data_IF_589687812767
#
_entry.id   IF_589687812767
#
_cell.length_a   1.000
_cell.length_b   1.000
_cell.length_c   1.000
_cell.angle_alpha   90.00
_cell.angle_beta   90.00
_cell.angle_gamma   90.00
#
_symmetry.space_group_name_H-M   'P 1'
#
loop_
_entity.id
_entity.type
_entity.pdbx_description
1 polymer ?
#
# COMPACT_ATOMS: atom_id res chain seq x y z
N UNK A 1 -17.19 18.21 -48.73
CA UNK A 1 -18.48 17.27 -47.98
C UNK A 1 -18.42 17.46 -46.54
N UNK A 2 -19.95 17.78 -45.79
CA UNK A 2 -19.00 18.03 -44.45
C UNK A 2 -18.99 16.77 -44.10
N UNK A 3 -18.06 16.82 -42.91
CA UNK A 3 -18.05 15.94 -41.93
C UNK A 3 -19.01 15.75 -40.85
N UNK A 4 -19.24 14.58 -40.85
CA UNK A 4 -20.50 13.81 -40.14
C UNK A 4 -20.50 14.69 -38.45
N UNK A 5 -21.50 15.24 -38.57
CA UNK A 5 -21.34 15.81 -37.14
C UNK A 5 -21.54 15.20 -36.23
N UNK A 6 -20.51 14.91 -35.08
CA UNK A 6 -20.27 13.86 -34.06
C UNK A 6 -21.26 14.32 -33.15
N UNK A 7 -22.60 13.42 -32.78
CA UNK A 7 -23.78 13.82 -32.08
C UNK A 7 -22.50 13.63 -30.63
N UNK A 8 -23.17 15.34 -29.58
CA UNK A 8 -21.93 15.44 -28.79
C UNK A 8 -23.56 15.53 -27.77
N UNK A 9 -22.99 14.89 -26.77
CA UNK A 9 -24.15 15.14 -25.49
C UNK A 9 -23.49 15.44 -24.11
N UNK A 10 -23.89 15.84 -23.02
CA UNK A 10 -23.41 15.78 -21.73
C UNK A 10 -23.84 14.69 -21.21
N UNK A 11 -22.80 14.40 -20.65
CA UNK A 11 -22.81 12.97 -19.72
C UNK A 11 -24.15 13.09 -18.99
N UNK A 12 -24.70 12.19 -18.13
CA UNK A 12 -25.74 11.90 -17.67
C UNK A 12 -25.64 10.58 -16.64
N UNK A 13 -26.56 10.58 -15.62
CA UNK A 13 -26.45 9.62 -14.72
C UNK A 13 -27.19 8.34 -14.92
N UNK A 14 -26.75 7.14 -14.99
CA UNK A 14 -27.43 6.14 -15.87
C UNK A 14 -29.04 5.96 -15.11
N UNK A 15 -28.83 6.13 -13.29
CA UNK A 15 -30.05 5.64 -12.39
C UNK A 15 -31.37 6.77 -12.92
N UNK A 16 -30.70 8.24 -13.06
CA UNK A 16 -32.01 9.10 -12.78
C UNK A 16 -31.92 10.08 -13.73
N UNK A 17 -31.23 9.81 -15.21
CA UNK A 17 -30.99 10.45 -16.18
C UNK A 17 -31.03 12.11 -16.30
N UNK A 18 -30.23 12.82 -14.89
CA UNK A 18 -30.20 13.43 -14.77
C UNK A 18 -28.31 14.31 -15.25
N UNK A 19 -28.42 15.49 -15.95
CA UNK A 19 -26.87 15.97 -16.10
C UNK A 19 -26.00 15.42 -14.77
N UNK A 20 -24.31 15.23 -14.89
CA UNK A 20 -23.89 14.67 -14.03
C UNK A 20 -22.39 15.99 -14.19
N UNK A 21 -22.00 16.61 -13.00
CA UNK A 21 -20.94 17.07 -12.93
C UNK A 21 -19.37 16.86 -13.91
N UNK A 22 -18.63 18.09 -14.07
CA UNK A 22 -17.43 17.41 -14.11
C UNK A 22 -16.63 16.37 -12.75
N UNK A 23 -16.07 15.02 -12.71
CA UNK A 23 -15.46 14.74 -11.74
C UNK A 23 -14.08 15.35 -11.46
N UNK A 24 -14.39 15.60 -10.09
CA UNK A 24 -12.65 16.16 -9.77
C UNK A 24 -12.26 15.08 -8.94
N UNK A 25 -10.15 15.50 -8.79
CA UNK A 25 -9.65 15.22 -8.19
C UNK A 25 -9.89 15.10 -6.42
N UNK A 26 -9.91 14.16 -6.03
CA UNK A 26 -10.67 13.65 -4.50
C UNK A 26 -9.51 14.41 -3.71
N UNK A 27 -10.63 14.74 -2.37
CA UNK A 27 -10.07 15.64 -1.41
C UNK A 27 -8.93 14.64 -0.71
N UNK A 28 -8.43 13.56 -0.40
CA UNK A 28 -7.60 12.61 -0.06
C UNK A 28 -6.66 11.81 -1.20
N UNK A 29 -5.16 12.36 -1.42
CA UNK A 29 -4.75 11.70 -2.13
C UNK A 29 -4.15 10.47 -2.55
N UNK A 30 -4.93 9.36 -3.54
CA UNK A 30 -4.45 8.41 -3.29
C UNK A 30 -3.55 8.18 -4.33
N UNK A 31 -2.96 6.84 -5.04
CA UNK A 31 -2.11 6.26 -6.18
C UNK A 31 -2.80 6.10 -7.49
N UNK A 32 -3.91 5.76 -7.50
CA UNK A 32 -4.03 5.12 -8.93
C UNK A 32 -5.46 5.97 -9.28
N UNK A 33 -5.28 7.20 -9.32
CA UNK A 33 -6.51 8.27 -8.85
C UNK A 33 -7.52 8.54 -10.32
N UNK A 34 -8.61 7.72 -10.18
CA UNK A 34 -10.30 7.90 -11.29
C UNK A 34 -10.57 9.34 -10.76
N UNK A 35 -10.69 10.32 -11.46
CA UNK A 35 -11.11 11.57 -11.02
C UNK A 35 -12.89 11.41 -10.70
N UNK A 36 -13.11 11.43 -9.54
CA UNK A 36 -14.63 10.85 -8.96
C UNK A 36 -15.62 12.12 -8.76
N UNK A 37 -16.85 11.73 -9.27
CA UNK A 37 -18.27 12.55 -9.04
C UNK A 37 -19.14 12.10 -8.07
N UNK A 38 -20.22 13.16 -7.63
CA UNK A 38 -21.78 12.42 -7.17
C UNK A 38 -22.87 13.20 -7.94
N UNK A 39 -23.20 12.10 -7.52
CA UNK A 39 -24.94 12.41 -8.47
C UNK A 39 -25.58 12.83 -6.96
N UNK A 40 -27.06 13.93 -7.23
CA UNK A 40 -27.66 14.00 -6.59
C UNK A 40 -28.52 13.07 -5.92
N UNK A 41 -28.77 11.78 -6.78
CA UNK A 41 -29.62 10.55 -6.70
C UNK A 41 -29.25 9.53 -5.60
N UNK A 42 -27.38 10.23 -5.20
CA UNK A 42 -26.46 9.13 -4.69
C UNK A 42 -25.88 8.13 -4.81
N UNK A 43 -25.98 8.66 -6.39
CA UNK A 43 -24.67 7.68 -6.76
C UNK A 43 -23.58 8.49 -7.55
N UNK A 44 -22.15 7.44 -6.72
CA UNK A 44 -21.20 7.94 -7.45
C UNK A 44 -20.39 7.50 -8.75
N UNK A 45 -19.41 8.58 -9.62
CA UNK A 45 -18.74 7.83 -10.64
C UNK A 45 -17.43 7.98 -10.97
N UNK A 46 -16.74 7.07 -11.45
CA UNK A 46 -15.46 7.66 -11.52
C UNK A 46 -15.44 8.02 -13.14
N UNK A 47 -13.69 8.36 -13.63
CA UNK A 47 -13.12 8.66 -14.59
C UNK A 47 -12.35 8.17 -15.06
N UNK A 48 -12.36 7.08 -15.92
CA UNK A 48 -10.86 6.50 -17.11
C UNK A 48 -10.63 7.10 -18.24
N UNK A 49 -10.07 8.16 -18.36
CA UNK A 49 -10.48 8.65 -19.35
C UNK A 49 -9.31 7.85 -21.02
N UNK A 50 -8.59 6.98 -20.38
CA UNK A 50 -8.22 5.82 -21.43
C UNK A 50 -9.49 5.05 -21.93
N UNK A 51 -10.05 4.44 -20.94
CA UNK A 51 -10.89 3.26 -20.95
C UNK A 51 -10.22 1.85 -21.06
N UNK A 52 -9.16 1.74 -21.03
CA UNK A 52 -8.08 0.34 -20.12
C UNK A 52 -8.20 0.12 -19.31
N UNK A 53 -8.38 1.26 -18.12
CA UNK A 53 -8.46 0.80 -16.61
C UNK A 53 -9.98 0.55 -16.05
N UNK A 54 -11.09 0.52 -16.72
CA UNK A 54 -12.26 0.28 -16.47
C UNK A 54 -12.25 -0.77 -14.92
N UNK A 55 -11.62 -1.70 -15.12
CA UNK A 55 -11.62 -2.60 -13.62
C UNK A 55 -11.25 -1.74 -12.48
N UNK A 56 -9.92 -1.32 -12.89
CA UNK A 56 -9.66 0.13 -11.60
C UNK A 56 -10.40 0.69 -11.15
N UNK A 57 -11.36 1.40 -12.43
CA UNK A 57 -12.19 2.66 -11.78
C UNK A 57 -13.60 2.25 -11.66
N UNK A 58 -14.03 0.76 -11.56
CA UNK A 58 -15.10 0.23 -10.65
C UNK A 58 -14.46 -0.09 -9.47
N UNK A 59 -13.27 -0.47 -9.06
CA UNK A 59 -13.09 -1.02 -7.51
C UNK A 59 -13.17 0.36 -6.96
N UNK A 60 -12.23 1.37 -7.54
CA UNK A 60 -12.25 2.85 -6.51
C UNK A 60 -13.64 3.23 -6.81
N UNK A 61 -14.78 3.32 -7.97
CA UNK A 61 -15.59 3.65 -7.66
C UNK A 61 -16.33 3.20 -6.41
N UNK A 62 -16.71 1.89 -5.75
CA UNK A 62 -16.73 1.16 -5.07
C UNK A 62 -16.44 1.72 -4.04
N UNK A 63 -15.32 1.87 -3.78
CA UNK A 63 -14.74 1.94 -2.60
C UNK A 63 -15.14 3.97 -1.85
N UNK A 64 -15.55 4.89 -3.11
CA UNK A 64 -15.92 6.05 -2.65
C UNK A 64 -17.48 6.09 -2.21
N UNK A 65 -18.16 4.85 -3.07
CA UNK A 65 -19.77 4.44 -2.87
C UNK A 65 -19.88 3.85 -1.04
N UNK A 66 -18.71 3.43 -0.84
CA UNK A 66 -18.47 3.40 0.57
C UNK A 66 -18.16 4.21 1.71
N UNK A 67 -17.77 5.59 1.53
CA UNK A 67 -17.37 6.57 2.03
C UNK A 67 -15.80 6.47 2.31
N UNK A 68 -15.07 5.78 1.63
CA UNK A 68 -13.20 5.74 1.43
C UNK A 68 -13.12 4.51 2.34
N UNK A 69 -14.23 3.82 2.63
CA UNK A 69 -14.44 1.77 3.55
C UNK A 69 -14.19 1.15 2.08
N UNK A 70 -12.69 0.16 1.85
CA UNK A 70 -12.71 -0.83 1.51
C UNK A 70 -13.32 -2.03 1.63
N UNK A 71 -13.22 -2.52 3.21
CA UNK A 71 -13.76 -3.28 3.90
C UNK A 71 -15.11 -3.50 3.77
N UNK A 72 -15.86 -2.71 4.09
CA UNK A 72 -17.10 -2.91 3.12
C UNK A 72 -17.47 -2.84 1.97
N UNK A 73 -16.61 -2.05 0.64
CA UNK A 73 -16.75 -2.49 -0.56
C UNK A 73 -16.48 -3.69 -1.26
N UNK A 74 -15.85 -4.42 -0.06
CA UNK A 74 -15.24 -6.01 -0.42
C UNK A 74 -16.11 -6.86 0.01
N UNK A 75 -17.21 -6.49 0.74
CA UNK A 75 -18.32 -7.50 0.93
C UNK A 75 -20.01 -6.80 0.32
N UNK A 76 -19.54 -6.16 -0.61
CA UNK A 76 -21.07 -5.86 -1.75
C UNK A 76 -21.30 -7.18 -2.14
N UNK A 77 -22.28 -7.68 -2.76
CA UNK A 77 -22.60 -8.23 -4.02
C UNK A 77 -23.39 -7.24 -5.07
N UNK A 78 -23.27 -7.43 -6.07
CA UNK A 78 -23.52 -6.89 -7.29
C UNK A 78 -25.32 -7.12 -7.31
N UNK A 79 -26.03 -6.02 -8.01
CA UNK A 79 -27.24 -6.16 -8.37
C UNK A 79 -28.21 -6.21 -6.13
N UNK A 80 -27.60 -6.68 -5.80
CA UNK A 80 -28.50 -6.46 -4.64
C UNK A 80 -27.61 -5.43 -3.84
N UNK A 81 -26.99 -5.15 -3.41
CA UNK A 81 -26.20 -4.56 -2.95
C UNK A 81 -26.16 -2.81 -3.36
N UNK A 82 -25.79 -3.18 -4.69
CA UNK A 82 -25.74 -1.72 -5.42
C UNK A 82 -25.69 -2.35 -6.97
N UNK A 83 -26.21 -1.07 -7.54
CA UNK A 83 -26.59 -0.90 -8.85
C UNK A 83 -25.35 -0.54 -9.89
N UNK A 84 -24.51 -0.91 -11.04
CA UNK A 84 -24.18 -0.21 -11.89
C UNK A 84 -24.24 0.24 -12.77
N UNK A 85 -23.64 0.84 -13.86
CA UNK A 85 -23.56 2.08 -14.78
C UNK A 85 -22.66 2.50 -15.25
N UNK A 86 -22.57 2.50 -16.91
CA UNK A 86 -21.47 2.82 -17.65
C UNK A 86 -22.05 3.66 -18.61
N UNK A 87 -21.11 5.02 -19.09
CA UNK A 87 -21.03 5.55 -20.19
C UNK A 87 -19.65 5.44 -20.91
N UNK A 88 -19.70 5.26 -21.70
CA UNK A 88 -18.76 5.14 -23.05
C UNK A 88 -18.03 6.08 -23.98
N UNK A 89 -17.11 6.29 -24.02
CA UNK A 89 -17.02 7.11 -25.24
C UNK A 89 -16.92 8.99 -24.78
N UNK A 90 -16.31 8.96 -23.72
CA UNK A 90 -16.40 10.12 -22.57
C UNK A 90 -15.32 10.76 -22.60
N UNK A 91 -15.55 11.92 -23.32
CA UNK A 91 -13.76 13.51 -23.21
C UNK A 91 -13.47 13.54 -21.60
N UNK A 92 -12.97 13.66 -21.02
CA UNK A 92 -12.83 14.02 -19.64
C UNK A 92 -12.06 15.70 -19.68
N UNK A 93 -11.77 16.12 -20.88
CA UNK A 93 -11.18 17.46 -20.87
C UNK A 93 -12.43 18.30 -21.42
N UNK A 94 -13.37 18.16 -22.35
CA UNK A 94 -14.04 18.92 -22.59
C UNK A 94 -15.79 18.72 -21.93
N UNK A 95 -15.52 17.18 -21.02
CA UNK A 95 -16.83 16.89 -20.64
C UNK A 95 -18.05 16.72 -21.03
N UNK A 96 -18.03 15.92 -22.39
CA UNK A 96 -18.76 15.52 -23.50
C UNK A 96 -18.65 14.19 -23.81
N UNK A 97 -19.89 13.37 -24.22
CA UNK A 97 -20.06 12.17 -24.52
C UNK A 97 -20.52 12.44 -25.82
N UNK A 98 -19.61 11.30 -26.81
CA UNK A 98 -19.51 11.30 -28.18
C UNK A 98 -20.20 9.68 -28.76
N UNK A 99 -20.92 9.99 -30.14
CA UNK A 99 -21.59 8.40 -30.34
C UNK A 99 -20.39 8.28 -31.00
N UNK A 100 -19.18 8.17 -31.63
CA UNK A 100 -18.02 7.47 -31.95
C UNK A 100 -17.04 7.98 -31.36
N UNK A 101 -16.10 7.02 -31.21
CA UNK A 101 -14.78 7.10 -30.67
C UNK A 101 -13.64 7.87 -31.17
N UNK A 102 -14.31 8.54 -32.80
CA UNK A 102 -12.89 9.28 -33.33
C UNK A 102 -13.53 10.18 -33.16
N UNK A 103 -12.89 11.52 -33.03
CA UNK A 103 -13.25 13.10 -32.91
C UNK A 103 -12.28 13.78 -33.09
N UNK A 104 -12.12 14.93 -34.39
CA UNK A 104 -11.30 15.60 -34.78
C UNK A 104 -9.53 15.00 -35.09
N UNK A 105 -9.41 13.51 -35.52
CA UNK A 105 -8.90 12.72 -35.17
C UNK A 105 -8.11 12.29 -33.97
N UNK A 106 -8.82 12.70 -32.62
CA UNK A 106 -7.96 12.30 -31.48
C UNK A 106 -9.38 10.66 -31.09
N UNK A 107 -8.38 10.05 -30.44
CA UNK A 107 -9.18 8.75 -29.64
C UNK A 107 -9.85 9.37 -28.11
N UNK A 108 -11.28 9.44 -28.60
CA UNK A 108 -12.05 9.26 -27.51
C UNK A 108 -12.73 8.00 -26.66
N UNK A 109 -12.06 7.69 -25.73
CA UNK A 109 -12.45 5.74 -25.27
C UNK A 109 -12.54 6.33 -23.91
N UNK A 110 -12.62 7.25 -23.67
CA UNK A 110 -12.37 7.74 -21.79
C UNK A 110 -14.27 6.91 -21.82
N UNK A 111 -14.65 6.78 -20.41
CA UNK A 111 -15.18 5.76 -19.48
C UNK A 111 -15.81 6.56 -18.17
N UNK A 112 -16.88 6.52 -17.43
CA UNK A 112 -17.78 7.23 -16.79
C UNK A 112 -18.11 5.78 -16.40
N UNK A 113 -17.85 5.31 -15.00
CA UNK A 113 -18.33 4.44 -14.54
C UNK A 113 -19.09 4.64 -13.05
N UNK A 114 -20.42 4.25 -13.01
CA UNK A 114 -21.03 4.71 -12.03
C UNK A 114 -21.39 3.37 -10.85
N UNK A 115 -21.56 3.63 -9.61
CA UNK A 115 -22.11 2.98 -8.66
C UNK A 115 -22.77 3.35 -8.01
N UNK A 116 -24.39 3.14 -7.49
CA UNK A 116 -25.17 3.48 -6.66
C UNK A 116 -25.30 2.03 -5.77
N UNK A 117 -24.98 2.52 -4.16
CA UNK A 117 -25.83 1.48 -2.85
C UNK A 117 -27.01 1.64 -3.03
N UNK A 118 -27.45 0.58 -2.20
CA UNK A 118 -29.46 0.92 -1.92
C UNK A 118 -29.21 1.47 -0.18
N UNK A 119 -30.21 2.11 -0.16
CA UNK A 119 -30.50 2.97 0.86
C UNK A 119 -30.13 2.81 2.35
N UNK A 120 -30.56 1.68 2.39
CA UNK A 120 -29.81 0.79 3.75
C UNK A 120 -28.12 0.82 4.12
N UNK A 121 -27.74 0.48 3.02
CA UNK A 121 -26.13 0.32 2.25
C UNK A 121 -25.47 1.71 2.29
N UNK A 122 -26.27 2.31 2.05
CA UNK A 122 -25.35 3.92 2.01
C UNK A 122 -25.51 4.73 3.42
N UNK A 123 -26.47 4.59 4.51
CA UNK A 123 -27.14 5.30 5.55
C UNK A 123 -25.81 3.79 6.38
N UNK A 124 -25.68 2.77 6.28
CA UNK A 124 -24.34 2.16 6.81
C UNK A 124 -23.15 2.52 6.77
N UNK A 125 -23.02 2.48 5.69
CA UNK A 125 -21.70 3.45 5.24
C UNK A 125 -21.16 4.76 6.07
N UNK A 126 -22.32 5.69 5.97
CA UNK A 126 -22.38 6.77 6.57
C UNK A 126 -21.89 6.80 8.12
N UNK A 127 -23.06 5.46 8.46
CA UNK A 127 -22.72 5.06 9.90
C UNK A 127 -20.97 5.28 10.75
N UNK A 128 -20.49 4.19 10.07
CA UNK A 128 -19.22 3.49 9.74
C UNK A 128 -18.08 4.61 9.72
N UNK A 129 -18.67 5.31 9.00
CA UNK A 129 -17.29 7.05 9.17
C UNK A 129 -17.37 7.45 10.18
N UNK A 130 -18.62 8.33 10.54
CA UNK A 130 -19.16 9.02 11.42
C UNK A 130 -18.27 7.88 12.93
N UNK A 131 -18.75 6.67 12.89
CA UNK A 131 -18.17 6.28 14.18
C UNK A 131 -16.62 6.08 14.14
N UNK A 132 -15.82 5.70 12.58
CA UNK A 132 -14.08 5.41 12.86
C UNK A 132 -13.77 7.24 12.84
N UNK A 133 -14.76 8.21 12.57
CA UNK A 133 -13.85 9.44 12.78
C UNK A 133 -13.95 10.30 14.05
N UNK A 134 -15.19 9.41 15.55
CA UNK A 134 -15.40 9.79 16.04
C UNK A 134 -13.83 9.03 17.16
N UNK A 135 -13.97 7.95 16.66
CA UNK A 135 -12.90 7.07 17.17
C UNK A 135 -10.90 7.19 16.85
N UNK A 136 -10.84 7.87 15.78
CA UNK A 136 -9.99 8.67 15.71
C UNK A 136 -9.46 9.96 15.81
N UNK A 137 -10.36 10.81 16.18
CA UNK A 137 -10.62 11.85 16.84
C UNK A 137 -9.90 12.09 18.62
N UNK A 138 -10.27 10.51 19.14
CA UNK A 138 -9.98 10.29 20.72
C UNK A 138 -8.62 9.35 20.54
N UNK A 139 -8.29 8.93 19.83
CA UNK A 139 -7.12 8.33 19.52
C UNK A 139 -6.07 8.98 18.91
N UNK A 140 -5.96 10.52 18.61
CA UNK A 140 -4.65 11.44 18.30
C UNK A 140 -3.73 11.98 19.25
N UNK A 141 -3.12 10.93 19.56
CA UNK A 141 -1.47 11.39 19.81
C UNK A 141 -1.12 11.53 18.19
N UNK A 142 0.01 13.40 18.37
CA UNK A 142 0.65 13.65 16.98
C UNK A 142 1.23 12.81 16.40
N UNK A 143 0.65 12.23 15.31
CA UNK A 143 1.12 11.32 14.34
C UNK A 143 2.51 11.89 14.27
N UNK A 144 3.01 10.80 14.32
CA UNK A 144 4.79 10.68 13.87
C UNK A 144 5.14 11.43 12.79
N UNK A 145 5.88 12.34 12.27
CA UNK A 145 5.55 13.16 11.10
C UNK A 145 5.87 12.40 10.23
N UNK A 146 4.96 11.71 9.52
CA UNK A 146 5.61 10.47 8.00
C UNK A 146 6.36 11.43 7.21
N UNK A 147 7.47 10.80 6.83
CA UNK A 147 8.28 11.44 6.54
C UNK A 147 8.23 10.81 5.28
N UNK A 148 7.39 11.78 4.33
CA UNK A 148 6.98 11.16 2.61
C UNK A 148 8.27 11.60 1.51
N UNK A 149 9.29 10.65 1.12
CA UNK A 149 10.16 11.62 0.27
C UNK A 149 10.09 12.16 -0.82
N UNK A 150 10.53 13.35 -1.20
CA UNK A 150 10.44 14.33 -2.05
C UNK A 150 9.73 13.70 -3.63
N UNK A 151 9.55 14.34 -4.19
CA UNK A 151 9.00 13.74 -5.58
C UNK A 151 10.38 13.95 -6.65
N UNK A 152 10.18 12.19 -7.10
CA UNK A 152 11.45 12.12 -7.81
C UNK A 152 11.71 13.92 -9.39
N UNK A 153 12.31 14.12 -9.58
CA UNK A 153 12.44 15.36 -10.47
C UNK A 153 11.96 13.73 -12.10
N UNK A 154 11.65 14.94 -12.72
CA UNK A 154 11.59 13.84 -14.26
C UNK A 154 12.69 13.70 -15.11
N UNK A 155 12.84 13.10 -15.44
CA UNK A 155 14.62 12.65 -16.25
C UNK A 155 13.98 13.07 -17.54
N UNK A 156 15.22 14.21 -17.85
CA UNK A 156 15.54 14.37 -19.40
C UNK A 156 15.13 13.10 -20.48
N UNK A 157 13.85 13.67 -21.34
CA UNK A 157 13.49 12.15 -22.11
C UNK A 157 14.60 11.93 -23.36
N UNK A 158 15.49 13.31 -23.43
CA UNK A 158 16.40 13.16 -24.39
C UNK A 158 17.95 12.45 -24.14
N UNK A 159 18.07 11.96 -22.76
CA UNK A 159 19.06 11.52 -21.81
C UNK A 159 19.20 9.89 -22.42
N UNK A 160 20.72 9.34 -22.94
CA UNK A 160 20.51 8.00 -22.86
C UNK A 160 20.52 6.96 -21.64
N UNK A 161 19.33 6.36 -21.82
CA UNK A 161 18.88 5.51 -21.28
C UNK A 161 19.51 4.42 -20.60
N UNK A 162 19.52 3.93 -19.09
CA UNK A 162 20.76 2.95 -19.10
C UNK A 162 19.71 1.92 -18.62
N UNK A 163 20.74 0.88 -19.49
CA UNK A 163 20.38 -0.60 -20.07
C UNK A 163 20.42 -1.21 -18.23
N UNK A 164 19.59 -2.05 -17.62
CA UNK A 164 20.09 -2.62 -16.33
C UNK A 164 21.21 -3.69 -16.53
N UNK A 165 22.52 -3.85 -16.09
CA UNK A 165 23.28 -5.07 -15.88
C UNK A 165 23.21 -6.01 -14.24
N UNK A 166 23.53 -7.02 -14.66
CA UNK A 166 23.14 -7.76 -12.92
C UNK A 166 24.33 -7.22 -12.51
N UNK A 167 25.57 -7.27 -13.21
CA UNK A 167 26.56 -6.72 -12.13
C UNK A 167 26.54 -5.29 -11.49
N UNK A 168 26.43 -5.14 -12.33
CA UNK A 168 26.34 -3.86 -11.67
C UNK A 168 25.57 -2.68 -10.74
N UNK A 169 23.79 -4.11 -10.97
CA UNK A 169 23.07 -3.46 -10.19
C UNK A 169 23.62 -4.30 -8.95
N UNK A 170 24.10 -5.13 -8.81
CA UNK A 170 24.54 -5.81 -8.00
C UNK A 170 25.67 -5.19 -7.00
N UNK A 171 26.27 -4.38 -7.25
CA UNK A 171 27.87 -3.25 -6.88
C UNK A 171 26.94 -2.40 -6.43
N UNK A 172 25.71 -1.45 -7.28
CA UNK A 172 25.28 -0.38 -6.29
C UNK A 172 24.06 -0.69 -5.55
N UNK A 173 23.38 -2.14 -5.65
CA UNK A 173 23.33 -2.71 -4.05
C UNK A 173 23.93 -2.41 -2.87
N UNK A 174 25.03 -3.32 -2.99
CA UNK A 174 26.42 -3.33 -2.31
C UNK A 174 27.15 -1.97 -1.52
N UNK A 175 27.20 -1.25 -1.96
CA UNK A 175 27.90 0.20 -2.32
C UNK A 175 26.50 0.87 -1.31
N UNK A 176 25.16 0.62 -1.92
CA UNK A 176 24.31 1.60 -1.28
C UNK A 176 24.04 2.98 -2.01
N UNK A 177 24.36 2.73 -3.14
CA UNK A 177 24.27 4.01 -3.94
C UNK A 177 22.64 3.76 -4.53
N UNK A 178 21.49 4.74 -3.60
CA UNK A 178 20.64 4.39 -3.93
C UNK A 178 20.21 5.56 -4.91
N UNK A 179 20.64 6.62 -5.34
CA UNK A 179 20.73 7.66 -6.83
C UNK A 179 20.61 6.62 -7.74
N UNK A 180 21.75 6.24 -7.94
CA UNK A 180 22.24 5.00 -9.17
C UNK A 180 21.02 4.38 -8.93
N UNK A 181 20.43 3.60 -8.34
CA UNK A 181 19.25 2.53 -8.50
C UNK A 181 18.18 3.24 -8.61
N UNK A 182 17.70 4.07 -8.03
CA UNK A 182 16.35 5.22 -8.65
C UNK A 182 16.28 5.56 -10.17
N UNK A 183 17.95 5.50 -10.33
CA UNK A 183 17.71 6.41 -12.33
C UNK A 183 17.72 5.24 -13.01
N UNK A 184 18.48 3.82 -12.10
CA UNK A 184 18.12 2.83 -12.89
C UNK A 184 16.94 2.20 -13.49
N UNK A 185 15.95 2.04 -12.16
CA UNK A 185 15.01 1.65 -12.06
C UNK A 185 14.09 2.35 -12.96
N UNK A 186 13.95 4.17 -13.21
CA UNK A 186 13.64 4.74 -14.53
C UNK A 186 13.69 4.66 -15.61
N UNK A 187 14.83 3.69 -16.10
CA UNK A 187 15.57 3.73 -17.07
C UNK A 187 14.83 2.18 -17.74
N UNK A 188 15.52 1.50 -16.84
CA UNK A 188 14.90 0.21 -17.47
C UNK A 188 14.07 -0.53 -15.87
N UNK A 189 12.97 -0.94 -15.99
CA UNK A 189 12.22 -1.94 -14.47
C UNK A 189 12.95 -3.22 -14.28
N UNK A 190 13.72 -3.60 -15.28
CA UNK A 190 14.80 -4.72 -15.00
C UNK A 190 15.49 -5.09 -13.77
N UNK A 191 15.87 -3.57 -13.54
CA UNK A 191 16.71 -3.15 -12.25
C UNK A 191 16.06 -3.73 -10.99
N UNK A 192 14.40 -3.50 -10.76
CA UNK A 192 14.01 -4.15 -9.85
C UNK A 192 14.40 -5.76 -9.55
N UNK A 193 14.01 -6.37 -10.66
CA UNK A 193 14.01 -7.96 -10.52
C UNK A 193 15.35 -8.35 -10.48
N UNK A 194 16.34 -7.15 -10.70
CA UNK A 194 18.16 -7.78 -10.75
C UNK A 194 17.93 -7.76 -8.85
N UNK A 195 17.56 -6.10 -8.29
CA UNK A 195 17.63 -6.41 -7.24
C UNK A 195 16.96 -7.30 -6.16
N UNK A 196 15.60 -7.66 -6.62
CA UNK A 196 14.80 -9.30 -5.87
C UNK A 196 15.72 -10.42 -6.37
N UNK A 197 16.13 -10.72 -6.97
CA UNK A 197 17.29 -12.04 -6.99
C UNK A 197 18.49 -11.89 -6.02
N UNK A 198 18.49 -11.06 -5.55
CA UNK A 198 19.80 -10.78 -4.30
C UNK A 198 19.35 -11.04 -3.31
N UNK A 199 18.10 -11.10 -3.12
CA UNK A 199 17.39 -11.53 -1.99
C UNK A 199 17.80 -13.13 -1.92
N UNK A 200 17.70 -14.28 -2.33
CA UNK A 200 18.47 -15.00 -2.41
C UNK A 200 19.72 -15.05 -2.20
N UNK A 201 20.92 -14.40 -1.99
CA UNK A 201 22.03 -14.83 -1.37
C UNK A 201 22.61 -15.02 -0.37
N UNK A 202 23.31 -16.45 -0.26
CA UNK A 202 23.46 -17.42 0.94
C UNK A 202 24.23 -16.60 2.07
N UNK A 203 24.35 -15.34 1.90
CA UNK A 203 24.89 -14.37 3.14
C UNK A 203 23.32 -13.98 3.70
N UNK A 204 23.14 -14.36 4.40
CA UNK A 204 22.03 -13.47 5.47
C UNK A 204 22.32 -12.25 5.66
N UNK A 205 23.33 -11.39 5.95
CA UNK A 205 23.55 -9.93 6.42
C UNK A 205 23.14 -8.88 4.59
N UNK A 206 23.73 -9.93 3.71
CA UNK A 206 23.48 -9.26 2.34
C UNK A 206 22.37 -9.36 2.24
N UNK A 207 21.35 -10.16 2.32
CA UNK A 207 19.42 -10.23 2.12
C UNK A 207 19.09 -9.48 2.84
N UNK A 208 19.58 -9.15 4.12
CA UNK A 208 18.87 -7.78 4.78
C UNK A 208 19.02 -6.38 4.63
N UNK A 209 20.34 -6.33 4.23
CA UNK A 209 20.87 -5.13 3.33
C UNK A 209 19.94 -4.84 2.11
N UNK A 210 19.96 -5.54 1.21
CA UNK A 210 19.45 -5.99 0.24
C UNK A 210 17.48 -5.40 0.23
N UNK A 211 17.43 -6.15 1.44
CA UNK A 211 15.96 -5.60 1.79
C UNK A 211 15.71 -3.99 2.00
N UNK A 212 16.35 -3.55 2.26
CA UNK A 212 16.60 -2.23 2.98
C UNK A 212 17.08 -1.31 1.78
N UNK A 213 17.69 -1.85 0.82
CA UNK A 213 18.14 -0.79 -0.21
C UNK A 213 16.64 -0.85 -1.18
N UNK A 214 16.03 -2.21 -1.10
CA UNK A 214 14.84 -2.05 -1.99
C UNK A 214 13.59 -1.04 -0.97
N UNK A 215 13.75 -1.27 0.05
CA UNK A 215 12.41 -0.36 0.68
C UNK A 215 12.86 1.19 0.32
N UNK A 216 14.33 1.76 0.22
CA UNK A 216 14.84 3.04 -0.19
C UNK A 216 14.33 3.35 -1.33
N UNK A 217 14.91 2.45 -2.38
CA UNK A 217 14.60 2.77 -3.57
C UNK A 217 12.77 2.75 -4.46
N UNK A 218 12.20 1.74 -3.62
CA UNK A 218 11.05 1.83 -3.95
C UNK A 218 10.17 3.13 -3.17
N UNK A 219 10.66 3.90 -2.26
CA UNK A 219 10.28 4.52 -2.00
C UNK A 219 10.20 5.84 -2.66
N UNK A 220 11.14 6.01 -3.07
CA UNK A 220 11.45 7.01 -4.47
C UNK A 220 11.11 6.56 -5.12
N UNK A 221 10.85 5.72 -6.28
CA UNK A 221 10.17 5.42 -7.22
C UNK A 221 8.86 5.47 -7.30
N UNK A 222 8.47 5.23 -5.76
CA UNK A 222 7.01 5.54 -5.88
C UNK A 222 6.67 6.65 -5.73
N UNK A 223 7.00 7.70 -5.97
CA UNK A 223 6.74 9.04 -5.74
C UNK A 223 6.31 9.73 -7.93
N UNK A 224 6.69 8.46 -8.18
CA UNK A 224 6.11 8.68 -9.46
C UNK A 224 5.81 7.42 -10.14
N UNK A 225 6.24 6.35 -10.20
CA UNK A 225 5.99 4.87 -10.42
C UNK A 225 5.07 4.07 -9.75
N UNK A 226 3.94 4.46 -8.52
CA UNK A 226 4.27 3.95 -7.63
C UNK A 226 3.16 2.25 -7.77
N UNK A 227 2.32 2.44 -8.71
CA UNK A 227 1.92 1.02 -9.36
C UNK A 227 2.75 -0.10 -9.36
N UNK A 228 3.91 0.12 -10.30
CA UNK A 228 4.74 -0.85 -10.06
C UNK A 228 5.18 -1.41 -8.68
N UNK A 229 5.54 -0.41 -7.63
CA UNK A 229 5.89 -1.13 -6.74
C UNK A 229 4.80 -1.92 -6.14
N UNK A 230 3.63 -1.26 -6.50
CA UNK A 230 1.88 -2.33 -5.69
C UNK A 230 2.20 -3.58 -6.50
N UNK A 231 2.26 -3.56 -7.69
CA UNK A 231 2.30 -4.96 -8.48
C UNK A 231 3.44 -5.93 -8.30
N UNK A 232 4.56 -5.00 -7.66
CA UNK A 232 6.00 -5.68 -6.81
C UNK A 232 5.56 -6.39 -5.42
N UNK A 233 4.94 -5.79 -5.15
CA UNK A 233 4.42 -6.59 -3.54
C UNK A 233 3.19 -7.08 -3.67
N UNK A 234 2.45 -6.92 -4.66
CA UNK A 234 1.57 -8.33 -5.11
C UNK A 234 2.11 -9.64 -5.04
N UNK A 235 3.38 -9.63 -5.99
CA UNK A 235 3.58 -10.88 -6.63
C UNK A 235 4.83 -11.38 -5.23
N UNK A 236 5.75 -10.27 -4.40
CA UNK A 236 6.35 -10.87 -3.29
C UNK A 236 5.10 -11.98 -2.72
N UNK A 237 4.23 -11.37 -2.46
CA UNK A 237 3.50 -12.27 -1.18
C UNK A 237 2.75 -13.33 -2.25
N UNK A 238 2.83 -13.31 -3.42
CA UNK A 238 2.40 -14.58 -4.01
C UNK A 238 3.44 -15.56 -4.15
N UNK A 239 4.63 -15.19 -4.21
CA UNK A 239 5.68 -16.00 -4.13
C UNK A 239 5.74 -16.26 -2.86
N UNK A 240 5.54 -15.68 -1.56
CA UNK A 240 5.54 -16.05 -0.05
C UNK A 240 4.85 -17.43 -0.04
N UNK A 241 3.15 -17.40 -1.35
CA UNK A 241 2.26 -18.22 -0.62
C UNK A 241 2.86 -19.74 -1.52
N UNK A 242 3.71 -19.70 -2.42
CA UNK A 242 4.54 -20.73 -3.70
C UNK A 242 5.22 -21.86 -2.56
N UNK A 243 4.77 -22.61 -2.60
CA UNK A 243 4.86 -23.67 -1.39
C UNK A 243 6.59 -24.56 -2.10
N UNK A 244 6.63 -24.72 -3.54
CA UNK A 244 7.83 -25.02 -4.36
C UNK A 244 9.15 -23.87 -4.25
N UNK A 245 8.31 -22.36 -3.07
CA UNK A 245 9.59 -21.36 -2.97
C UNK A 245 10.25 -20.99 -1.78
N UNK A 246 11.55 -20.93 -1.27
CA UNK A 246 11.82 -20.82 -0.45
C UNK A 246 11.79 -19.08 0.12
N UNK A 247 11.09 -18.47 0.76
CA UNK A 247 10.40 -16.81 0.82
C UNK A 247 11.98 -16.45 1.45
N UNK A 248 13.21 -16.71 1.50
CA UNK A 248 14.10 -16.20 1.89
C UNK A 248 14.14 -14.50 1.50
N UNK A 249 14.37 -13.53 2.22
CA UNK A 249 14.42 -12.32 1.90
C UNK A 249 13.06 -11.60 1.61
N UNK A 250 12.20 -12.19 1.55
CA UNK A 250 10.54 -11.26 0.76
C UNK A 250 10.07 -10.82 2.13
N UNK A 251 9.69 -11.44 2.99
CA UNK A 251 9.13 -10.75 3.78
C UNK A 251 9.93 -9.77 4.75
N UNK A 252 11.44 -9.77 4.82
CA UNK A 252 12.20 -8.70 4.92
C UNK A 252 11.85 -7.40 3.78
N UNK A 253 11.89 -7.50 2.29
CA UNK A 253 11.83 -7.00 1.59
C UNK A 253 9.93 -6.05 1.29
N UNK A 254 9.26 -6.82 1.94
CA UNK A 254 7.97 -6.64 1.95
C UNK A 254 7.74 -5.66 3.21
N UNK A 255 8.51 -5.96 4.67
CA UNK A 255 8.34 -4.86 5.37
C UNK A 255 9.30 -3.93 5.09
N UNK A 256 10.44 -4.23 4.62
CA UNK A 256 11.41 -2.53 4.38
C UNK A 256 10.51 -1.53 3.43
N UNK A 257 9.58 -2.16 2.18
CA UNK A 257 9.00 -0.99 1.32
C UNK A 257 7.72 -0.28 2.01
N UNK A 258 6.81 -1.50 2.50
CA UNK A 258 5.63 -0.93 3.58
C UNK A 258 6.49 0.35 4.67
N UNK A 259 7.48 -0.44 5.47
CA UNK A 259 7.94 0.51 6.20
C UNK A 259 8.36 2.06 5.81
N UNK A 260 8.95 2.00 4.21
CA UNK A 260 10.17 3.55 3.85
C UNK A 260 8.49 4.05 3.24
N UNK A 261 7.00 3.43 2.96
CA UNK A 261 6.30 4.61 2.54
C UNK A 261 4.59 4.03 3.01
N UNK A 262 4.43 3.60 4.29
CA UNK A 262 3.13 3.65 4.84
C UNK A 262 2.24 4.04 4.54
N UNK A 263 2.20 5.09 4.07
CA UNK A 263 1.00 6.52 3.35
C UNK A 263 0.62 5.19 2.46
N UNK A 264 1.49 4.85 1.46
CA UNK A 264 1.14 4.32 0.04
C UNK A 264 1.03 2.75 0.56
N UNK A 265 1.53 1.76 1.11
CA UNK A 265 1.32 0.76 0.50
C UNK A 265 0.75 0.18 2.36
N UNK A 266 0.69 0.86 3.43
CA UNK A 266 0.17 0.45 4.58
C UNK A 266 -1.04 -0.24 4.31
N UNK A 267 -2.16 0.07 3.69
CA UNK A 267 -2.98 -1.61 3.34
C UNK A 267 -2.05 -2.55 3.51
N UNK A 268 -0.71 -3.17 2.76
CA UNK A 268 -0.75 -4.34 2.51
C UNK A 268 0.02 -5.33 4.06
N UNK A 269 0.31 -3.89 4.92
CA UNK A 269 0.72 -4.86 6.20
C UNK A 269 -0.31 -5.88 6.47
N UNK A 270 -1.21 -5.54 6.82
CA UNK A 270 -2.25 -6.83 7.19
C UNK A 270 -2.24 -7.85 6.60
N UNK A 271 -1.29 -8.53 5.35
CA UNK A 271 -1.40 -9.47 4.63
C UNK A 271 0.00 -10.42 5.59
N UNK A 272 0.85 -9.58 6.14
CA UNK A 272 1.81 -10.14 6.54
C UNK A 272 1.07 -11.09 7.91
N UNK A 273 0.40 -11.03 7.76
CA UNK A 273 -0.53 -11.79 9.79
C UNK A 273 -0.69 -13.20 8.81
N UNK A 274 -1.06 -13.07 7.91
CA UNK A 274 -1.37 -14.43 6.69
C UNK A 274 -0.21 -15.84 7.56
N UNK A 275 1.25 -15.08 7.49
CA UNK A 275 2.28 -15.96 7.76
C UNK A 275 2.34 -16.15 9.12
N UNK A 276 1.63 -15.75 10.20
CA UNK A 276 1.79 -15.89 11.54
C UNK A 276 2.24 -17.38 12.00
N UNK A 277 1.46 -18.16 11.60
CA UNK A 277 1.36 -19.79 11.95
C UNK A 277 2.46 -20.61 11.51
N UNK A 278 3.20 -19.49 9.99
CA UNK A 278 4.70 -20.70 10.02
C UNK A 278 5.90 -20.53 10.50
N UNK A 279 6.28 -21.28 11.33
CA UNK A 279 7.19 -21.44 12.67
C UNK A 279 8.52 -20.52 12.20
N UNK A 280 9.33 -20.71 10.42
CA UNK A 280 9.87 -19.85 9.56
C UNK A 280 9.92 -19.01 9.37
N UNK A 281 8.29 -18.59 9.43
CA UNK A 281 8.39 -16.71 9.19
C UNK A 281 7.91 -15.70 10.14
N UNK A 282 7.52 -16.17 11.32
CA UNK A 282 6.81 -16.08 12.17
C UNK A 282 7.64 -14.55 12.60
N UNK A 283 8.93 -14.96 13.14
CA UNK A 283 9.91 -13.98 13.54
C UNK A 283 10.09 -12.75 12.36
N UNK A 284 9.90 -13.78 11.14
CA UNK A 284 10.24 -12.25 9.95
C UNK A 284 9.12 -11.63 9.99
N UNK A 285 7.40 -12.05 10.21
CA UNK A 285 6.19 -11.31 10.38
C UNK A 285 6.19 -10.09 11.15
N UNK A 286 6.76 -10.42 12.56
CA UNK A 286 7.36 -9.76 13.80
C UNK A 286 8.13 -8.55 13.80
N UNK A 287 8.99 -9.07 12.91
CA UNK A 287 9.96 -8.28 12.43
C UNK A 287 9.65 -7.11 11.54
N UNK A 288 9.00 -7.15 10.95
CA UNK A 288 8.32 -6.49 9.60
C UNK A 288 7.35 -5.27 9.76
N UNK A 289 6.67 -6.01 11.10
CA UNK A 289 5.16 -5.14 11.75
C UNK A 289 5.80 -4.25 12.37
N UNK A 290 7.12 -4.91 13.18
CA UNK A 290 7.92 -3.50 14.38
C UNK A 290 8.21 -2.58 13.47
N UNK A 291 8.79 -2.86 12.31
CA UNK A 291 9.66 -2.04 11.74
C UNK A 291 8.64 -1.03 11.30
N UNK A 292 7.67 -1.42 10.23
CA UNK A 292 6.42 -0.51 10.08
C UNK A 292 5.84 0.26 11.17
N UNK A 293 5.93 -0.23 12.36
CA UNK A 293 5.20 0.51 13.30
C UNK A 293 6.39 1.44 13.94
N UNK A 294 7.23 1.89 13.73
CA UNK A 294 8.44 2.35 14.30
C UNK A 294 8.18 4.27 13.76
N UNK A 295 7.42 3.79 12.16
CA UNK A 295 7.07 5.28 12.30
C UNK A 295 5.43 5.43 12.11
N UNK A 296 5.17 4.34 11.76
CA UNK A 296 3.50 4.38 11.73
C UNK A 296 2.85 3.06 12.49
N UNK A 297 3.30 3.63 14.06
CA UNK A 297 2.29 2.47 14.76
C UNK A 297 0.91 1.95 14.31
N UNK A 298 0.08 3.34 13.26
CA UNK A 298 -1.28 2.97 13.27
C UNK A 298 -1.75 2.08 12.18
N UNK A 299 -0.61 1.77 11.60
CA UNK A 299 -0.80 1.27 9.96
C UNK A 299 -1.09 -0.22 11.18
N UNK A 300 -0.14 -0.83 11.68
CA UNK A 300 -0.22 -1.82 12.61
C UNK A 300 -1.12 -2.15 13.43
N UNK A 301 -1.66 -1.06 14.34
CA UNK A 301 -2.62 -1.53 14.95
C UNK A 301 -4.04 -1.39 14.61
N UNK A 302 -4.26 -1.17 13.22
CA UNK A 302 -5.09 -1.39 12.30
C UNK A 302 -5.38 -2.31 12.16
N UNK A 303 -4.44 -3.64 12.28
CA UNK A 303 -4.19 -5.30 11.58
C UNK A 303 -5.35 -6.10 12.80
N UNK A 304 -5.49 -6.88 12.57
CA UNK A 304 -5.28 -8.33 13.60
C UNK A 304 -4.06 -8.56 14.56
N UNK A 305 -3.63 -7.29 15.13
CA UNK A 305 -2.13 -7.82 15.69
C UNK A 305 -2.43 -8.27 16.83
N UNK A 306 -3.77 -8.39 17.88
CA UNK A 306 -4.21 -9.33 18.73
C UNK A 306 -3.91 -10.59 18.68
N UNK A 307 -3.69 -11.26 17.05
CA UNK A 307 -3.28 -12.23 17.02
C UNK A 307 -2.15 -13.11 17.26
N UNK A 308 -1.28 -12.20 17.34
CA UNK A 308 0.32 -12.66 17.65
C UNK A 308 0.43 -11.93 19.40
N UNK A 309 -0.10 -12.01 20.06
CA UNK A 309 -0.18 -11.41 20.84
C UNK A 309 0.67 -12.50 21.90
N UNK A 310 0.20 -13.53 21.84
CA UNK A 310 0.92 -14.97 22.33
C UNK A 310 2.59 -14.86 22.49
N UNK A 311 2.83 -14.53 21.39
CA UNK A 311 4.45 -14.49 20.55
C UNK A 311 5.42 -13.96 22.01
N UNK A 312 4.75 -12.97 22.52
CA UNK A 312 5.41 -12.31 23.97
C UNK A 312 6.23 -13.75 24.75
N UNK A 313 5.76 -14.36 24.82
CA UNK A 313 5.87 -15.68 26.08
C UNK A 313 6.02 -16.80 25.44
N UNK A 314 6.20 -16.45 23.53
CA UNK A 314 6.98 -17.87 22.70
C UNK A 314 8.34 -18.47 23.29
N UNK A 315 8.45 -20.03 23.08
CA UNK A 315 9.74 -19.86 23.51
C UNK A 315 11.18 -19.45 23.17
N UNK A 316 11.16 -19.15 21.84
CA UNK A 316 12.37 -18.77 20.91
C UNK A 316 12.47 -17.36 21.17
N UNK A 317 13.38 -17.20 21.52
CA UNK A 317 13.70 -15.73 21.85
C UNK A 317 14.24 -14.77 20.81
N UNK A 318 14.30 -15.10 20.13
CA UNK A 318 13.76 -14.18 18.83
C UNK A 318 12.60 -13.93 18.44
N UNK A 319 11.83 -14.73 18.41
CA UNK A 319 10.15 -14.55 18.30
C UNK A 319 9.71 -13.64 19.46
N UNK A 320 9.92 -13.97 20.75
CA UNK A 320 9.64 -13.23 21.71
C UNK A 320 10.33 -11.93 22.08
N UNK A 321 11.53 -11.56 21.36
CA UNK A 321 12.42 -10.23 21.45
C UNK A 321 11.91 -9.91 20.36
N UNK A 322 11.27 -9.72 19.14
CA UNK A 322 10.53 -9.43 18.05
C UNK A 322 9.43 -8.78 18.45
N UNK A 323 8.63 -9.83 18.95
CA UNK A 323 6.99 -9.29 19.87
C UNK A 323 7.35 -8.30 20.55
N UNK A 324 8.48 -7.94 21.58
CA UNK A 324 7.82 -6.91 22.81
C UNK A 324 8.56 -5.98 21.67
N UNK A 325 9.71 -6.04 20.84
CA UNK A 325 10.09 -5.01 19.83
C UNK A 325 8.52 -4.12 19.32
N UNK A 326 7.63 -5.04 18.40
CA UNK A 326 7.17 -4.50 18.08
C UNK A 326 5.78 -4.16 19.27
N UNK A 327 5.43 -4.97 20.04
CA UNK A 327 4.13 -4.07 21.03
C UNK A 327 4.57 -3.04 21.83
N UNK A 328 5.74 -2.63 22.08
CA UNK A 328 6.46 -1.37 22.65
C UNK A 328 6.20 -0.69 21.81
N UNK A 329 6.52 0.00 20.62
CA UNK A 329 6.30 0.66 19.18
C UNK A 329 4.90 0.71 19.04
N UNK A 330 3.68 -0.15 19.03
CA UNK A 330 2.50 -0.12 19.13
C UNK A 330 2.00 0.73 20.47
N UNK A 331 2.70 0.56 21.43
CA UNK A 331 2.27 1.24 22.76
C UNK A 331 1.08 0.18 23.15
N UNK A 332 1.24 -1.27 23.23
CA UNK A 332 0.05 -2.37 23.50
C UNK A 332 -0.05 -2.53 24.53
N UNK A 333 -0.46 -1.44 25.61
CA UNK A 333 -0.68 -1.57 27.21
C UNK A 333 -1.23 -2.44 27.90
N UNK A 334 -2.19 -3.39 26.69
CA UNK A 334 -2.66 -4.74 27.02
C UNK A 334 -1.21 -5.73 27.79
N UNK A 335 -0.50 -5.66 27.05
CA UNK A 335 1.23 -6.67 26.98
C UNK A 335 2.20 -6.20 28.07
N UNK A 336 1.84 -4.79 28.84
CA UNK A 336 2.71 -4.61 29.04
C UNK A 336 2.87 -5.10 30.48
N UNK A 337 2.58 -5.74 31.41
CA UNK A 337 2.72 -6.39 32.41
C UNK A 337 3.18 -7.99 31.96
N UNK A 338 3.16 -7.95 30.91
CA UNK A 338 3.79 -9.14 30.24
C UNK A 338 5.37 -9.06 29.82
N UNK A 339 5.81 -7.65 29.48
CA UNK A 339 7.04 -7.02 28.66
C UNK A 339 7.79 -7.07 30.23
N UNK A 340 7.09 -6.81 31.31
CA UNK A 340 7.66 -6.48 32.32
C UNK A 340 8.28 -7.61 33.08
N UNK A 341 7.38 -9.17 32.85
CA UNK A 341 8.03 -10.22 33.13
C UNK A 341 9.71 -10.42 32.15
N UNK A 342 10.04 -10.10 31.20
CA UNK A 342 10.95 -10.46 30.58
C UNK A 342 12.10 -9.13 30.71
N UNK A 343 12.24 -8.34 31.41
CA UNK A 343 13.56 -7.27 31.42
C UNK A 343 14.46 -8.07 31.75
N UNK A 344 14.28 -8.51 33.18
CA UNK A 344 15.90 -9.95 33.06
C UNK A 344 16.33 -10.85 31.79
N UNK A 345 15.21 -11.24 30.84
CA UNK A 345 15.53 -12.02 30.21
C UNK A 345 16.92 -11.88 29.44
N UNK A 346 18.08 -12.26 30.08
CA UNK A 346 19.61 -12.30 29.14
C UNK A 346 19.72 -13.11 28.13
N UNK A 347 18.55 -14.08 27.36
CA UNK A 347 18.62 -14.25 26.08
C UNK A 347 19.24 -13.60 24.72
N UNK A 348 20.20 -13.98 24.58
CA UNK A 348 20.63 -13.54 23.06
C UNK A 348 20.06 -13.32 21.88
N UNK A 349 19.76 -12.12 21.35
CA UNK A 349 19.12 -12.57 19.94
C UNK A 349 19.82 -11.95 18.93
N UNK A 350 19.72 -11.47 17.56
CA UNK A 350 19.88 -10.86 16.65
C UNK A 350 19.22 -10.47 15.69
N UNK A 351 18.59 -8.26 15.89
CA UNK A 351 17.55 -8.20 15.41
C UNK A 351 18.37 -7.14 14.25
N UNK A 352 17.68 -7.09 13.33
CA UNK A 352 18.29 -6.33 12.53
C UNK A 352 17.45 -5.00 12.33
N UNK A 353 18.22 -3.76 12.01
CA UNK A 353 17.85 -2.54 11.93
C UNK A 353 18.50 -1.96 10.97
N UNK A 354 17.40 -0.82 10.05
CA UNK A 354 18.54 -0.58 8.65
C UNK A 354 19.19 -1.19 7.63
N UNK A 355 19.11 -2.56 8.06
CA UNK A 355 19.75 -3.66 7.10
C UNK A 355 21.03 -4.00 8.10
N UNK A 356 20.81 -3.19 9.09
CA UNK A 356 22.33 -4.28 9.63
C UNK A 356 22.24 -4.72 10.93
N UNK A 357 22.74 -5.97 11.14
CA UNK A 357 22.85 -7.04 12.52
C UNK A 357 22.79 -6.09 14.06
N UNK A 358 21.98 -6.15 14.58
CA UNK A 358 22.21 -5.49 16.11
C UNK A 358 22.25 -6.88 17.07
N UNK A 359 23.31 -6.98 17.67
CA UNK A 359 22.92 -7.78 18.82
C UNK A 359 22.74 -7.31 19.97
N UNK A 360 21.59 -8.03 20.52
CA UNK A 360 21.08 -7.67 21.86
C UNK A 360 20.70 -9.20 22.45
N UNK A 361 19.90 -8.28 23.87
CA UNK A 361 18.91 -9.20 24.94
C UNK A 361 17.93 -9.24 24.19
N UNK A 362 16.74 -10.00 25.01
CA UNK A 362 15.25 -10.09 25.35
C UNK A 362 14.80 -8.95 26.26
N UNK A 363 15.78 -8.77 27.44
CA UNK A 363 15.68 -7.73 28.15
C UNK A 363 15.67 -6.69 28.03
N UNK A 364 16.93 -6.47 27.59
CA UNK A 364 17.10 -5.16 26.35
C UNK A 364 16.12 -4.40 25.87
N UNK A 365 15.46 -5.39 24.53
CA UNK A 365 14.31 -4.79 24.27
C UNK A 365 12.96 -4.95 25.22
N UNK A 366 12.64 -5.51 26.61
CA UNK A 366 11.85 -5.06 26.95
C UNK A 366 12.09 -3.67 27.81
N UNK A 367 13.13 -3.04 28.32
CA UNK A 367 13.17 -2.04 28.27
C UNK A 367 13.14 -1.08 27.33
N UNK A 368 13.45 -1.14 26.06
CA UNK A 368 13.03 -0.30 24.96
C UNK A 368 11.60 -0.49 25.35
N UNK A 369 10.99 -1.20 24.99
CA UNK A 369 10.01 -0.87 24.76
C UNK A 369 8.80 -0.24 25.59
N UNK A 370 9.35 -0.88 26.81
CA UNK A 370 8.72 -0.24 27.93
C UNK A 370 8.73 1.72 28.28
N UNK A 371 9.98 1.74 27.88
CA UNK A 371 10.53 3.18 27.29
C UNK A 371 9.13 4.13 26.41
N UNK A 372 9.21 3.26 25.66
CA UNK A 372 7.62 3.51 24.29
C UNK A 372 6.27 3.43 25.00
N UNK A 373 6.38 3.20 26.18
CA UNK A 373 4.78 2.74 26.29
C UNK A 373 4.69 3.69 27.27
N UNK A 374 3.55 4.16 26.89
CA UNK A 374 2.74 5.76 27.89
C UNK A 374 1.43 5.14 28.13
N UNK A 375 0.39 5.46 29.44
CA UNK A 375 -0.63 4.99 29.92
C UNK A 375 -1.65 5.49 29.48
#
# INVERSE_FOLDING_TARGET
MAKNPNIKVRPWCPFCGQEVNPPTEPLKRKIDEFKVGNCQCGAVYTSDPTGFNVGAAMVECMIYACDENPDLAWELVADDDFLTGRIDNYDEVTHQVYEFKNVDGRRVAGVLYFIRLTRDLADLSKRLKHHKEKTDEVTSKPMAKLVVPPLEPERDPKRKKKRADKSKIKELVFSGNIDALVDFCFDDMKTLRFMLRLLYDPDEGKRWYCAQVIGQVCARLSTRKPGVVSDMLHRLYESCTDSASTHWGLLEAIGSIIAARPDIFGGFARHLLMYRGVPTSRALVLWAMGTIAETSPEVVRNTPIYSVFSSVNDPDPLIRGQAIRLFGRINAVELKSKIEEQVNDSAPLTVYEKGLPEHTTVGRLAHEALALMTE
#
